data_IF_534812449478
#
_entry.id   IF_534812449478
#
_cell.length_a   1.000
_cell.length_b   1.000
_cell.length_c   1.000
_cell.angle_alpha   90.00
_cell.angle_beta   90.00
_cell.angle_gamma   90.00
#
_symmetry.space_group_name_H-M   'P 1'
#
loop_
_entity.id
_entity.type
_entity.pdbx_description
1 polymer ?
#
# COMPACT_ATOMS: atom_id res chain seq x y z
N UNK A 1 52.07 19.33 21.78
CA UNK A 1 51.73 18.29 20.79
C UNK A 1 49.82 19.07 20.68
N UNK A 2 49.06 19.03 21.55
CA UNK A 2 47.74 19.29 20.92
C UNK A 2 47.49 20.08 20.04
N UNK A 3 47.92 21.46 20.24
CA UNK A 3 47.57 22.56 19.44
C UNK A 3 48.12 22.49 17.55
N UNK A 4 48.93 21.46 17.48
CA UNK A 4 49.29 20.55 15.95
C UNK A 4 48.34 19.91 15.76
N UNK A 5 48.04 19.00 16.07
CA UNK A 5 47.07 17.99 16.23
C UNK A 5 45.45 18.83 15.86
N UNK A 6 45.25 19.54 17.07
CA UNK A 6 43.92 20.65 16.35
C UNK A 6 43.69 21.33 15.13
N UNK A 7 44.91 21.72 14.73
CA UNK A 7 44.97 22.69 13.19
C UNK A 7 45.09 21.68 12.09
N UNK A 8 45.82 20.46 12.48
CA UNK A 8 45.54 19.54 11.09
C UNK A 8 44.29 18.65 11.28
N UNK A 9 43.36 18.74 11.85
CA UNK A 9 41.97 18.17 11.86
C UNK A 9 41.47 19.21 11.44
N UNK A 10 41.31 20.43 11.47
CA UNK A 10 40.62 21.97 10.72
C UNK A 10 40.78 21.76 10.05
N UNK A 11 42.35 21.79 9.47
CA UNK A 11 43.13 21.40 8.05
C UNK A 11 42.10 20.76 6.94
N UNK A 12 41.51 19.29 7.47
CA UNK A 12 41.52 17.93 7.21
C UNK A 12 39.72 18.06 7.15
N UNK A 13 39.34 19.07 7.66
CA UNK A 13 37.71 19.11 7.85
C UNK A 13 37.80 20.48 6.75
N UNK A 14 38.34 21.16 6.21
CA UNK A 14 38.29 22.27 5.18
C UNK A 14 38.45 21.73 4.02
N UNK A 15 39.48 20.92 3.93
CA UNK A 15 39.86 20.32 2.65
C UNK A 15 38.37 19.07 2.20
N UNK A 16 37.77 18.34 3.46
CA UNK A 16 36.65 18.01 2.75
C UNK A 16 35.69 19.03 2.41
N UNK A 17 35.31 19.70 3.41
CA UNK A 17 34.25 20.77 2.70
C UNK A 17 34.57 21.52 1.64
N UNK A 18 35.72 21.98 1.35
CA UNK A 18 36.41 22.17 0.13
C UNK A 18 35.70 21.56 -0.72
N UNK A 19 36.15 19.96 -0.93
CA UNK A 19 35.85 19.21 -1.92
C UNK A 19 34.08 18.45 -2.32
N UNK A 20 33.95 19.25 -1.07
CA UNK A 20 32.21 18.83 -1.35
C UNK A 20 31.62 20.40 -1.64
N UNK A 21 31.91 21.18 -1.22
CA UNK A 21 31.83 22.52 -2.47
C UNK A 21 32.07 22.57 -3.41
N UNK A 22 33.40 21.83 -4.05
CA UNK A 22 33.43 21.72 -5.54
C UNK A 22 32.85 21.06 -6.41
N UNK A 23 32.57 19.90 -5.47
CA UNK A 23 31.64 18.78 -5.79
C UNK A 23 30.32 19.65 -6.52
N UNK A 24 29.36 20.14 -5.49
CA UNK A 24 28.12 20.60 -5.43
C UNK A 24 28.56 21.59 -6.62
N UNK A 25 29.10 22.42 -6.54
CA UNK A 25 29.38 23.72 -8.19
C UNK A 25 29.44 23.04 -8.96
N UNK A 26 30.35 22.23 -9.28
CA UNK A 26 30.76 20.57 -10.31
C UNK A 26 29.09 20.61 -11.15
N UNK A 27 28.44 20.17 -10.11
CA UNK A 27 26.62 19.65 -10.40
C UNK A 27 25.86 20.68 -10.73
N UNK A 28 25.80 21.90 -10.22
CA UNK A 28 25.36 23.02 -10.41
C UNK A 28 25.70 23.47 -11.68
N UNK A 29 26.35 23.77 -12.13
CA UNK A 29 27.35 24.03 -13.60
C UNK A 29 27.44 23.17 -14.72
N UNK A 30 26.73 21.78 -14.39
CA UNK A 30 26.75 20.51 -14.93
C UNK A 30 28.51 20.44 -15.90
N UNK A 31 29.58 20.54 -15.05
CA UNK A 31 30.84 19.87 -15.24
C UNK A 31 30.84 18.65 -15.19
N UNK A 32 29.86 17.96 -14.64
CA UNK A 32 29.95 15.98 -14.10
C UNK A 32 28.78 15.64 -14.84
N UNK A 33 28.63 15.41 -16.06
CA UNK A 33 27.95 14.59 -17.05
C UNK A 33 26.99 13.10 -15.76
N UNK A 34 26.81 13.58 -14.96
CA UNK A 34 26.14 12.58 -14.31
C UNK A 34 24.47 12.59 -14.02
N UNK A 35 23.98 11.24 -14.40
CA UNK A 35 22.81 10.94 -14.32
C UNK A 35 22.15 11.53 -13.03
N UNK A 36 20.86 12.80 -12.84
CA UNK A 36 20.23 13.10 -12.01
C UNK A 36 20.86 14.65 -11.74
N UNK A 37 22.03 15.25 -12.95
CA UNK A 37 21.92 16.61 -12.41
C UNK A 37 20.31 17.61 -11.76
N UNK A 38 21.25 18.61 -10.83
CA UNK A 38 20.28 19.48 -10.10
C UNK A 38 19.80 20.08 -11.14
N UNK A 39 19.67 20.56 -11.98
CA UNK A 39 18.91 21.37 -12.62
C UNK A 39 17.84 20.56 -13.45
N UNK A 40 17.56 19.30 -13.79
CA UNK A 40 17.27 17.91 -14.53
C UNK A 40 16.27 17.77 -13.52
N UNK A 41 16.96 17.92 -11.91
CA UNK A 41 15.81 17.88 -10.78
C UNK A 41 14.69 19.47 -11.17
N UNK A 42 15.41 20.25 -10.81
CA UNK A 42 14.52 21.58 -10.76
C UNK A 42 14.12 21.87 -11.93
N UNK A 43 14.04 21.63 -12.85
CA UNK A 43 12.92 21.47 -14.51
C UNK A 43 11.94 20.79 -14.31
N UNK A 44 12.16 19.49 -13.68
CA UNK A 44 10.94 18.59 -12.98
C UNK A 44 9.84 19.43 -11.94
N UNK A 45 10.65 20.29 -11.14
CA UNK A 45 9.55 21.20 -10.04
C UNK A 45 8.88 22.07 -10.88
N UNK A 46 9.40 22.48 -11.66
CA UNK A 46 9.23 24.05 -11.86
C UNK A 46 8.50 24.48 -13.23
N UNK A 47 7.55 22.95 -13.85
CA UNK A 47 6.78 22.64 -14.80
C UNK A 47 6.26 21.37 -14.55
N UNK A 48 5.28 21.47 -13.71
CA UNK A 48 4.12 20.09 -13.75
C UNK A 48 2.78 20.53 -14.44
N UNK A 49 3.18 20.17 -15.98
CA UNK A 49 1.42 20.08 -16.63
C UNK A 49 0.72 19.36 -15.49
N UNK A 50 -0.67 19.66 -15.34
CA UNK A 50 -1.53 18.78 -14.91
C UNK A 50 -1.43 17.24 -15.79
N UNK A 51 -0.44 16.43 -15.28
CA UNK A 51 -0.35 14.97 -16.21
C UNK A 51 -1.31 14.67 -15.93
N UNK A 52 -2.02 14.48 -17.16
CA UNK A 52 -3.01 13.52 -17.80
C UNK A 52 -2.90 12.29 -16.96
N UNK A 53 -4.18 11.54 -15.91
CA UNK A 53 -3.70 10.43 -15.55
C UNK A 53 -4.64 9.46 -16.61
N UNK A 54 -5.44 10.02 -17.03
CA UNK A 54 -6.23 9.54 -18.03
C UNK A 54 -5.68 9.08 -19.33
N UNK A 55 -5.97 7.03 -19.27
CA UNK A 55 -5.70 6.56 -20.55
C UNK A 55 -5.75 7.48 -22.08
N UNK A 56 -6.85 7.84 -22.14
CA UNK A 56 -7.05 8.91 -23.14
C UNK A 56 -6.61 10.40 -22.96
N UNK A 57 -5.36 10.71 -23.57
CA UNK A 57 -5.25 11.95 -23.18
C UNK A 57 -5.57 13.24 -23.59
N UNK A 58 -6.58 13.15 -24.38
CA UNK A 58 -7.27 14.16 -24.68
C UNK A 58 -8.40 14.40 -23.46
N UNK A 59 -8.74 13.86 -22.91
CA UNK A 59 -10.03 14.48 -21.56
C UNK A 59 -9.24 14.53 -20.29
N UNK A 60 -9.60 15.84 -20.06
CA UNK A 60 -9.28 16.01 -18.80
C UNK A 60 -9.26 15.33 -18.03
N UNK A 61 -10.67 14.74 -17.30
CA UNK A 61 -11.07 13.97 -16.33
C UNK A 61 -11.77 12.71 -16.76
N UNK A 62 -11.92 11.63 -16.10
CA UNK A 62 -12.09 10.33 -16.69
C UNK A 62 -12.14 9.38 -15.23
N UNK A 63 -12.80 8.35 -15.33
CA UNK A 63 -13.09 7.81 -14.50
C UNK A 63 -11.81 6.76 -13.74
N UNK A 64 -11.71 5.81 -12.44
CA UNK A 64 -10.67 5.19 -11.84
C UNK A 64 -9.95 4.66 -12.47
N UNK A 65 -11.23 3.94 -13.33
CA UNK A 65 -10.71 2.60 -14.31
C UNK A 65 -10.24 3.21 -15.73
N UNK A 66 -10.15 4.27 -16.22
CA UNK A 66 -9.64 4.48 -17.22
C UNK A 66 -8.06 5.13 -16.92
N UNK A 67 -7.15 4.88 -16.12
CA UNK A 67 -6.27 5.68 -15.56
C UNK A 67 -5.27 4.81 -15.66
N UNK A 68 -4.11 5.40 -15.96
CA UNK A 68 -2.94 4.64 -16.06
C UNK A 68 -2.25 3.28 -14.87
N UNK A 69 -2.81 4.13 -13.34
CA UNK A 69 -3.01 3.97 -12.00
C UNK A 69 -3.97 2.19 -12.31
N UNK A 70 -5.04 2.02 -12.62
CA UNK A 70 -5.97 1.36 -12.61
C UNK A 70 -4.77 -0.04 -13.80
N UNK A 71 -4.96 0.19 -14.74
CA UNK A 71 -3.86 -0.66 -15.64
C UNK A 71 -2.63 -1.39 -14.77
N UNK A 72 -2.29 -0.51 -14.03
CA UNK A 72 -1.25 -1.33 -13.23
C UNK A 72 -1.24 -1.93 -12.17
N UNK A 73 -2.82 -1.32 -11.40
CA UNK A 73 -3.45 -2.52 -10.31
C UNK A 73 -3.20 -3.56 -11.23
N UNK A 74 -4.39 -3.52 -11.95
CA UNK A 74 -5.27 -4.64 -12.83
C UNK A 74 -4.40 -6.02 -13.19
N UNK A 75 -2.99 -5.28 -13.82
CA UNK A 75 -1.79 -6.04 -14.53
C UNK A 75 -1.37 -6.55 -12.65
N UNK A 76 -0.62 -6.35 -11.95
CA UNK A 76 -0.67 -7.04 -10.53
C UNK A 76 -1.50 -7.49 -9.69
N UNK A 77 -2.99 -7.21 -9.91
CA UNK A 77 -3.68 -7.70 -9.52
C UNK A 77 -3.86 -9.14 -10.30
N UNK A 78 -3.53 -9.72 -11.46
CA UNK A 78 -3.88 -10.91 -12.17
C UNK A 78 -2.53 -11.59 -11.72
N UNK A 79 -1.50 -10.94 -12.03
CA UNK A 79 -0.10 -11.89 -11.47
C UNK A 79 -0.46 -12.46 -9.91
N UNK A 80 -0.86 -11.54 -9.27
CA UNK A 80 -1.19 -12.38 -7.87
C UNK A 80 -2.63 -13.47 -7.80
N UNK A 81 -3.32 -13.35 -8.81
CA UNK A 81 -4.55 -14.03 -8.83
C UNK A 81 -4.65 -15.76 -7.87
N UNK A 82 -3.75 -16.55 -8.54
CA UNK A 82 -3.31 -17.72 -7.34
C UNK A 82 -3.28 -17.37 -5.93
N UNK A 83 -2.33 -16.26 -5.64
CA UNK A 83 -2.29 -16.18 -4.54
C UNK A 83 -3.26 -15.74 -3.51
N UNK A 84 -4.13 -14.51 -4.35
CA UNK A 84 -5.31 -14.67 -4.03
C UNK A 84 -6.43 -15.45 -3.49
N UNK A 85 -6.34 -16.42 -5.13
CA UNK A 85 -7.71 -17.45 -4.59
C UNK A 85 -7.26 -18.23 -3.33
N UNK A 86 -5.63 -18.77 -3.57
CA UNK A 86 -5.28 -19.49 -2.05
C UNK A 86 -5.41 -19.12 -0.77
N UNK A 87 -5.07 -17.59 -0.66
CA UNK A 87 -5.73 -17.08 0.98
C UNK A 87 -7.29 -16.92 0.66
N UNK A 88 -8.06 -17.14 -0.62
CA UNK A 88 -9.54 -16.74 -0.43
C UNK A 88 -10.11 -18.43 0.36
N UNK A 89 -9.64 -19.54 -0.17
CA UNK A 89 -9.63 -20.91 0.18
C UNK A 89 -9.72 -20.98 1.55
N UNK A 90 -8.06 -20.43 1.87
CA UNK A 90 -7.94 -20.49 3.29
C UNK A 90 -8.52 -19.97 4.65
N UNK A 91 -8.94 -18.63 3.76
CA UNK A 91 -9.70 -17.48 4.93
C UNK A 91 -11.35 -17.62 5.16
N UNK A 92 -11.91 -18.33 3.95
CA UNK A 92 -12.89 -18.40 3.53
C UNK A 92 -13.53 -16.89 3.39
N UNK A 93 -12.47 -15.87 2.54
CA UNK A 93 -12.91 -14.47 2.25
C UNK A 93 -12.82 -14.49 0.80
N UNK A 94 -13.75 -13.93 0.07
CA UNK A 94 -14.02 -13.86 -1.13
C UNK A 94 -13.36 -13.27 -1.62
N UNK A 95 -12.16 -13.36 -3.18
CA UNK A 95 -10.89 -12.91 -3.40
C UNK A 95 -11.29 -11.89 -3.98
N UNK A 96 -12.75 -11.53 -4.43
CA UNK A 96 -13.08 -9.88 -5.04
C UNK A 96 -13.17 -9.14 -3.60
N UNK A 97 -13.50 -9.15 -2.60
CA UNK A 97 -13.52 -8.60 -1.15
C UNK A 97 -12.11 -8.34 -0.97
N UNK A 98 -11.06 -9.40 -0.91
CA UNK A 98 -9.16 -8.93 -0.59
C UNK A 98 -9.59 -7.93 -1.87
N UNK A 99 -9.56 -8.33 -3.28
CA UNK A 99 -9.03 -7.30 -4.34
C UNK A 99 -9.65 -5.96 -3.62
N UNK A 100 -10.88 -5.63 -3.31
CA UNK A 100 -11.16 -4.39 -2.95
C UNK A 100 -10.82 -3.65 -1.79
N UNK A 101 -10.00 -3.72 -0.84
CA UNK A 101 -9.07 -3.43 0.08
C UNK A 101 -8.44 -3.27 -0.56
N UNK A 102 -7.56 -3.66 -1.13
CA UNK A 102 -6.10 -3.71 -2.37
C UNK A 102 -6.82 -2.47 -2.75
N UNK A 103 -7.53 -2.56 -4.02
CA UNK A 103 -7.40 -1.61 -5.03
C UNK A 103 -7.00 -0.33 -4.86
N UNK A 104 -7.72 0.55 -3.63
CA UNK A 104 -7.97 1.94 -3.56
C UNK A 104 -6.42 2.02 -2.59
N UNK A 105 -6.07 1.22 -1.92
CA UNK A 105 -4.21 0.99 -1.42
C UNK A 105 -3.74 1.57 -2.35
N UNK A 106 -3.37 0.88 -3.59
CA UNK A 106 -2.76 0.89 -4.67
C UNK A 106 -2.98 2.10 -5.61
N UNK A 107 -3.85 2.60 -6.07
CA UNK A 107 -4.44 3.34 -6.63
C UNK A 107 -3.99 4.72 -5.93
N UNK A 108 -3.92 4.87 -4.35
CA UNK A 108 -3.51 6.21 -3.39
C UNK A 108 -2.05 5.93 -3.54
N UNK A 109 -1.03 4.97 -3.35
CA UNK A 109 -0.13 4.87 -3.68
C UNK A 109 0.77 5.80 -5.26
N UNK A 110 0.12 4.97 -6.46
CA UNK A 110 0.75 5.31 -7.37
C UNK A 110 0.40 6.76 -7.93
N UNK A 111 -0.81 7.68 -7.20
CA UNK A 111 -1.30 9.04 -7.34
C UNK A 111 0.06 9.29 -6.56
N UNK A 112 -0.12 9.09 -5.31
CA UNK A 112 0.93 10.28 -4.49
C UNK A 112 2.65 9.81 -4.90
N UNK A 113 3.18 8.69 -4.71
CA UNK A 113 4.52 8.71 -5.94
C UNK A 113 4.87 8.48 -7.60
N UNK A 114 4.17 9.84 -7.99
CA UNK A 114 3.98 9.38 -9.65
C UNK A 114 5.50 9.50 -10.14
N UNK A 115 6.68 9.88 -9.44
CA UNK A 115 8.01 9.83 -10.63
C UNK A 115 8.24 8.02 -10.10
N UNK A 116 8.18 7.21 -8.84
CA UNK A 116 8.33 6.09 -9.10
C UNK A 116 7.46 5.31 -9.37
N UNK A 117 5.98 5.38 -9.59
CA UNK A 117 4.71 5.07 -10.76
C UNK A 117 5.04 4.91 -11.95
N UNK A 118 5.54 6.33 -12.55
CA UNK A 118 5.89 6.19 -14.11
C UNK A 118 7.57 5.27 -14.40
N UNK A 119 8.21 5.65 -12.94
CA UNK A 119 10.02 5.65 -13.80
C UNK A 119 9.58 3.60 -13.91
N UNK A 120 9.22 3.12 -13.01
CA UNK A 120 9.21 1.50 -12.19
C UNK A 120 7.78 0.64 -12.24
N UNK A 121 7.12 1.38 -11.98
CA UNK A 121 5.60 0.37 -11.64
C UNK A 121 4.81 0.54 -12.95
N UNK A 122 4.76 0.93 -13.42
CA UNK A 122 3.87 1.37 -15.15
C UNK A 122 4.14 0.22 -16.27
N UNK A 123 5.26 0.44 -16.69
CA UNK A 123 5.88 -0.45 -17.19
C UNK A 123 6.27 -2.00 -17.05
N UNK A 124 6.42 -1.92 -15.41
CA UNK A 124 6.23 -3.73 -15.42
C UNK A 124 5.27 -4.06 -14.65
N UNK A 125 4.09 -3.27 -14.85
CA UNK A 125 2.48 -3.81 -14.39
C UNK A 125 2.46 -4.37 -12.87
N UNK A 126 3.21 -3.97 -12.17
CA UNK A 126 3.28 -4.84 -10.83
C UNK A 126 2.59 -3.89 -9.62
N UNK A 127 2.59 -4.60 -8.40
CA UNK A 127 1.98 -3.81 -7.68
C UNK A 127 3.17 -3.19 -6.39
N UNK A 128 3.24 -2.35 -5.75
CA UNK A 128 4.02 -1.45 -5.05
C UNK A 128 3.81 -2.40 -3.30
N UNK A 129 5.84 -2.41 -2.87
CA UNK A 129 5.29 -2.69 -1.66
C UNK A 129 5.34 -1.19 -0.71
N UNK A 130 4.61 -0.86 0.03
CA UNK A 130 4.11 0.51 0.23
C UNK A 130 5.54 1.07 1.06
N UNK A 131 5.71 1.99 1.90
CA UNK A 131 6.58 2.28 2.67
C UNK A 131 7.25 1.79 3.92
N UNK A 132 7.97 2.24 4.94
CA UNK A 132 8.19 2.22 6.37
C UNK A 132 6.98 1.86 6.97
N UNK A 133 6.31 2.93 7.17
CA UNK A 133 4.57 2.85 7.39
C UNK A 133 3.54 2.42 7.11
N UNK A 134 3.51 1.42 6.14
CA UNK A 134 2.90 0.63 5.49
C UNK A 134 3.09 -0.51 4.71
N UNK A 135 2.80 -1.67 4.92
CA UNK A 135 3.67 -2.75 4.13
C UNK A 135 2.77 -3.96 3.29
N UNK A 136 3.33 -4.21 2.62
CA UNK A 136 3.28 -5.27 1.20
C UNK A 136 2.05 -4.45 1.01
N UNK A 137 1.15 -5.13 0.03
CA UNK A 137 0.36 -4.53 -1.34
C UNK A 137 -0.78 -3.98 -0.60
N UNK A 138 -1.24 -4.29 0.44
CA UNK A 138 -2.06 -3.98 1.44
C UNK A 138 -1.92 -2.82 2.19
N UNK A 139 -0.57 -2.46 2.23
CA UNK A 139 -0.36 -1.25 3.42
C UNK A 139 -0.51 -1.16 4.57
N UNK A 140 -0.82 -2.99 5.31
CA UNK A 140 -1.06 -2.88 6.77
C UNK A 140 0.22 -2.85 7.43
N UNK A 141 -0.15 -1.39 8.59
CA UNK A 141 1.04 -1.40 9.16
C UNK A 141 1.20 -2.46 10.38
N UNK A 142 2.42 -2.28 10.96
CA UNK A 142 3.54 -3.50 11.95
C UNK A 142 2.32 -3.39 13.33
N UNK A 143 2.03 -2.32 13.82
CA UNK A 143 0.73 -2.23 14.64
C UNK A 143 -0.20 -3.12 13.84
N UNK A 144 -0.88 -2.79 13.40
CA UNK A 144 -2.33 -3.40 12.56
C UNK A 144 -1.85 -4.87 12.87
N UNK A 145 -0.92 -5.52 12.01
CA UNK A 145 -0.35 -6.86 11.87
C UNK A 145 -0.27 -6.92 13.10
N UNK A 146 0.56 -6.77 14.46
CA UNK A 146 0.37 -7.12 15.84
C UNK A 146 -0.78 -7.79 16.31
N UNK A 147 -2.12 -6.26 15.93
CA UNK A 147 -3.24 -6.68 16.28
C UNK A 147 -3.77 -7.70 16.28
N UNK A 148 -3.85 -7.99 14.70
CA UNK A 148 -4.16 -9.36 13.68
C UNK A 148 -3.92 -10.63 14.22
N UNK A 149 -2.37 -10.76 14.32
CA UNK A 149 -2.06 -11.69 15.15
C UNK A 149 -2.80 -12.07 16.44
N UNK A 150 -2.82 -11.07 17.21
CA UNK A 150 -3.42 -11.13 18.67
C UNK A 150 -5.12 -11.19 18.69
N UNK A 151 -5.67 -11.00 17.84
CA UNK A 151 -7.06 -11.21 17.65
C UNK A 151 -7.00 -12.68 17.07
N UNK A 152 -6.11 -13.28 15.82
CA UNK A 152 -6.87 -14.26 15.53
C UNK A 152 -6.43 -15.21 16.51
N UNK A 153 -5.77 -15.35 17.02
CA UNK A 153 -5.38 -15.94 18.18
C UNK A 153 -5.90 -15.91 19.88
N UNK A 154 -6.67 -15.06 20.46
CA UNK A 154 -7.92 -14.54 21.15
C UNK A 154 -9.02 -14.99 20.71
N UNK A 155 -9.44 -16.35 21.55
CA UNK A 155 -10.80 -16.63 21.57
C UNK A 155 -11.92 -16.16 22.39
N UNK A 156 -11.51 -15.37 23.13
CA UNK A 156 -12.20 -14.74 24.04
C UNK A 156 -12.64 -13.05 23.43
N UNK A 157 -11.65 -12.27 21.95
CA UNK A 157 -11.86 -11.40 21.44
C UNK A 157 -13.12 -11.21 20.72
N UNK A 158 -13.50 -10.38 20.42
CA UNK A 158 -15.13 -10.09 19.88
C UNK A 158 -14.43 -10.22 18.43
N UNK A 159 -13.30 -10.02 18.26
CA UNK A 159 -12.71 -9.72 16.57
C UNK A 159 -12.06 -11.05 16.25
N UNK A 160 -11.94 -11.93 17.42
CA UNK A 160 -11.86 -13.84 17.00
C UNK A 160 -12.47 -13.85 15.73
N UNK A 161 -10.78 -14.58 14.97
CA UNK A 161 -10.75 -14.48 13.58
C UNK A 161 -11.90 -16.20 13.35
N UNK A 162 -11.77 -17.24 14.39
CA UNK A 162 -12.52 -18.31 14.26
C UNK A 162 -11.17 -19.44 14.18
N UNK A 163 -11.59 -20.68 14.53
CA UNK A 163 -10.86 -21.56 14.60
C UNK A 163 -10.57 -22.00 13.57
N UNK A 164 -8.90 -22.27 13.33
CA UNK A 164 -7.84 -22.34 12.28
C UNK A 164 -7.09 -21.45 11.94
N UNK A 165 -7.06 -20.18 12.15
CA UNK A 165 -7.10 -19.56 11.26
C UNK A 165 -5.72 -19.35 11.99
N UNK A 166 -5.68 -19.60 13.18
CA UNK A 166 -4.07 -18.97 14.05
C UNK A 166 -2.85 -19.78 13.58
N UNK A 167 -3.37 -21.02 12.57
CA UNK A 167 -2.08 -22.18 12.28
C UNK A 167 -1.59 -21.25 11.13
N UNK A 168 -2.06 -20.54 10.22
CA UNK A 168 -2.12 -20.10 9.10
C UNK A 168 -0.69 -19.11 9.22
N UNK A 169 -0.60 -18.48 10.69
CA UNK A 169 0.46 -17.17 10.89
C UNK A 169 1.44 -17.95 12.08
N UNK A 170 1.68 -19.29 12.01
CA UNK A 170 2.31 -19.83 12.99
C UNK A 170 4.11 -19.35 12.21
N UNK A 171 4.80 -19.05 13.87
CA UNK A 171 5.93 -18.78 13.72
C UNK A 171 6.60 -20.24 13.28
N UNK A 172 7.92 -20.15 12.73
CA UNK A 172 9.19 -21.00 13.15
C UNK A 172 9.33 -21.18 14.36
N UNK A 173 9.94 -22.13 14.88
CA UNK A 173 10.77 -21.98 15.99
C UNK A 173 12.52 -21.32 16.34
N UNK A 174 12.44 -20.11 17.25
CA UNK A 174 13.22 -19.34 17.66
C UNK A 174 13.68 -18.64 16.22
N UNK A 175 12.50 -17.94 16.23
CA UNK A 175 12.80 -16.47 15.25
C UNK A 175 12.38 -14.80 15.97
N UNK A 176 12.98 -14.14 15.48
CA UNK A 176 12.34 -12.79 15.78
C UNK A 176 10.72 -12.60 15.12
N UNK A 177 10.15 -12.28 16.04
CA UNK A 177 8.64 -12.29 15.13
C UNK A 177 8.55 -11.07 14.67
N UNK A 178 9.03 -9.62 14.84
CA UNK A 178 9.28 -8.75 14.68
C UNK A 178 9.78 -8.25 13.49
N UNK A 179 11.14 -9.03 13.28
CA UNK A 179 11.55 -8.90 11.88
C UNK A 179 11.00 -10.41 10.43
N UNK A 180 10.72 -11.11 11.21
CA UNK A 180 10.34 -12.32 10.18
C UNK A 180 8.29 -11.80 10.12
N UNK A 181 7.52 -10.86 10.79
CA UNK A 181 6.73 -10.50 10.19
C UNK A 181 6.96 -9.53 9.38
N UNK A 182 7.73 -8.58 9.53
CA UNK A 182 8.10 -7.87 8.70
C UNK A 182 8.57 -8.34 7.17
N UNK A 183 9.34 -9.40 7.01
CA UNK A 183 9.65 -10.14 6.18
C UNK A 183 8.58 -10.59 5.60
N UNK A 184 7.65 -11.53 6.03
CA UNK A 184 6.92 -11.98 5.78
C UNK A 184 5.63 -10.73 4.73
N UNK A 185 5.48 -9.81 5.15
CA UNK A 185 4.31 -8.67 4.62
C UNK A 185 5.23 -7.76 3.42
N UNK A 186 6.68 -7.76 3.57
CA UNK A 186 7.17 -6.97 2.41
C UNK A 186 7.97 -7.63 1.53
N UNK A 187 7.88 -9.31 1.34
CA UNK A 187 8.32 -9.90 0.40
C UNK A 187 7.81 -9.47 -1.02
N UNK A 188 9.00 -9.30 -1.93
CA UNK A 188 8.65 -9.33 -2.93
C UNK A 188 8.21 -9.82 -4.46
N UNK A 189 8.40 -11.06 -3.63
CA UNK A 189 8.43 -12.65 -4.84
C UNK A 189 7.01 -12.86 -4.41
N UNK A 190 6.82 -12.93 -2.92
CA UNK A 190 5.67 -13.55 -2.63
C UNK A 190 4.90 -12.77 -1.83
N UNK A 191 3.58 -12.52 -2.20
CA UNK A 191 2.65 -11.24 -1.58
C UNK A 191 1.42 -12.11 -0.84
N UNK A 192 2.21 -13.81 -0.64
CA UNK A 192 1.25 -14.32 0.24
C UNK A 192 0.74 -14.10 1.32
N UNK A 193 1.78 -13.46 2.23
CA UNK A 193 1.32 -13.12 3.88
C UNK A 193 0.48 -11.33 3.69
N UNK A 194 1.02 -10.68 3.09
CA UNK A 194 0.57 -9.35 2.47
C UNK A 194 -1.44 -10.05 2.14
N UNK A 195 -1.26 -10.13 1.40
CA UNK A 195 -3.05 -11.13 1.19
C UNK A 195 -3.45 -11.63 2.09
N UNK A 196 -2.97 -12.59 3.07
CA UNK A 196 -3.37 -13.34 4.30
C UNK A 196 -3.87 -12.53 5.62
N UNK A 197 -2.63 -11.46 5.70
CA UNK A 197 -3.29 -10.36 6.73
C UNK A 197 -4.00 -9.66 6.32
N UNK A 198 -4.77 -9.37 5.01
CA UNK A 198 -5.58 -8.83 4.33
C UNK A 198 -6.71 -9.19 4.74
N UNK A 199 -6.76 -10.62 4.27
CA UNK A 199 -8.38 -11.57 4.63
C UNK A 199 -8.45 -11.47 6.25
N UNK A 200 -7.66 -11.71 6.96
CA UNK A 200 -7.56 -12.18 8.55
C UNK A 200 -8.44 -10.91 8.88
N UNK A 201 -7.80 -9.58 8.72
CA UNK A 201 -8.29 -8.14 9.37
C UNK A 201 -10.16 -7.97 8.93
N UNK A 202 -10.24 -8.61 7.37
CA UNK A 202 -11.31 -8.41 6.88
C UNK A 202 -12.40 -9.85 7.73
N UNK A 203 -12.13 -10.84 7.87
CA UNK A 203 -12.24 -11.76 8.84
C UNK A 203 -12.67 -11.26 10.22
N UNK A 204 -11.66 -10.44 10.83
CA UNK A 204 -12.10 -10.24 12.27
C UNK A 204 -12.68 -9.09 12.47
N UNK A 205 -13.20 -7.96 11.54
CA UNK A 205 -13.61 -7.45 11.55
C UNK A 205 -15.04 -7.40 11.25
N UNK A 206 -15.06 -8.21 9.92
CA UNK A 206 -16.59 -9.41 9.87
C UNK A 206 -17.21 -10.08 11.10
N UNK A 207 -16.55 -10.77 11.50
CA UNK A 207 -16.78 -11.50 13.07
C UNK A 207 -17.11 -10.84 14.07
N UNK A 208 -16.91 -9.14 14.06
CA UNK A 208 -16.93 -8.36 15.59
C UNK A 208 -18.83 -7.67 15.44
N UNK A 209 -18.49 -7.38 13.63
CA UNK A 209 -19.88 -6.86 13.36
C UNK A 209 -20.60 -7.92 13.58
N UNK A 210 -20.54 -8.91 12.72
CA UNK A 210 -21.84 -9.75 12.57
C UNK A 210 -21.88 -10.37 13.98
N UNK A 211 -21.44 -10.25 15.50
CA UNK A 211 -21.32 -10.84 16.79
C UNK A 211 -22.20 -9.67 17.60
N UNK A 212 -22.22 -8.57 16.87
CA UNK A 212 -23.03 -7.41 17.34
C UNK A 212 -24.46 -7.31 16.42
N UNK A 213 -24.51 -8.59 15.52
CA UNK A 213 -25.82 -8.48 14.77
C UNK A 213 -26.11 -7.42 13.64
N UNK A 214 -24.92 -6.88 13.07
CA UNK A 214 -24.98 -6.65 11.74
C UNK A 214 -23.38 -6.77 11.06
N UNK A 215 -24.52 -7.84 9.96
CA UNK A 215 -23.58 -8.31 8.81
C UNK A 215 -23.10 -7.65 7.94
N UNK A 216 -21.71 -7.44 7.92
CA UNK A 216 -21.25 -6.26 6.75
C UNK A 216 -20.45 -7.25 5.74
N UNK A 217 -20.64 -8.63 5.49
CA UNK A 217 -20.05 -9.12 4.04
C UNK A 217 -20.41 -8.80 2.97
N UNK A 218 -21.28 -8.22 2.76
CA UNK A 218 -22.14 -7.74 1.55
C UNK A 218 -21.61 -6.52 1.56
N UNK A 219 -21.07 -5.61 2.25
CA UNK A 219 -21.30 -4.21 2.26
C UNK A 219 -19.93 -3.86 2.03
N UNK A 220 -19.34 -4.13 0.73
CA UNK A 220 -17.84 -3.91 0.31
C UNK A 220 -17.05 -2.46 0.69
N UNK A 221 -18.33 -1.71 0.58
CA UNK A 221 -17.79 0.04 0.81
C UNK A 221 -17.39 -0.03 2.34
N UNK A 222 -18.35 -0.41 3.32
CA UNK A 222 -18.13 -0.45 4.48
C UNK A 222 -16.42 -1.51 5.24
N UNK A 223 -16.47 -2.08 4.57
CA UNK A 223 -15.38 -3.27 4.66
C UNK A 223 -14.29 -2.59 4.45
N UNK A 224 -13.84 -2.12 3.37
CA UNK A 224 -13.00 -0.76 2.48
C UNK A 224 -12.40 0.16 3.43
N UNK A 225 -13.95 0.53 3.86
CA UNK A 225 -13.52 1.93 5.08
C UNK A 225 -13.14 1.51 6.35
N UNK A 226 -13.30 0.36 6.91
CA UNK A 226 -13.00 -0.09 7.75
C UNK A 226 -11.59 -0.95 8.23
N UNK A 227 -11.15 -1.22 7.08
CA UNK A 227 -9.99 -1.47 6.81
C UNK A 227 -9.07 -0.02 6.38
N UNK A 228 -9.72 1.01 5.55
CA UNK A 228 -8.71 2.23 5.82
C UNK A 228 -8.66 3.05 7.23
N UNK A 229 -9.90 2.41 8.40
CA UNK A 229 -9.43 3.59 9.27
C UNK A 229 -8.90 2.54 10.45
N UNK A 230 -8.86 1.34 10.55
CA UNK A 230 -8.41 0.55 11.79
C UNK A 230 -9.18 -0.28 12.68
N UNK A 231 -9.55 -1.12 13.30
CA UNK A 231 -9.62 -1.52 14.59
C UNK A 231 -10.42 -0.29 15.14
N UNK A 232 -9.73 0.48 15.84
CA UNK A 232 -10.26 1.21 16.44
C UNK A 232 -11.31 1.84 16.60
N UNK A 233 -11.36 2.23 15.15
CA UNK A 233 -12.90 3.08 14.54
C UNK A 233 -14.17 2.44 14.50
N UNK A 234 -13.70 0.99 14.33
CA UNK A 234 -14.58 -0.01 14.68
C UNK A 234 -15.76 -0.41 15.35
N UNK A 235 -17.02 0.29 14.97
CA UNK A 235 -18.28 0.45 16.25
C UNK A 235 -19.28 -0.20 15.47
N UNK A 236 -19.46 -1.58 15.95
CA UNK A 236 -20.57 -2.10 14.87
C UNK A 236 -22.13 -1.01 15.03
N UNK A 237 -23.07 -1.35 13.97
CA UNK A 237 -24.11 0.37 14.38
C UNK A 237 -25.21 -0.73 12.87
N UNK A 238 -26.30 0.14 13.20
CA UNK A 238 -27.52 -0.40 11.98
C UNK A 238 -27.43 0.28 10.76
N UNK A 239 -26.83 1.39 10.65
CA UNK A 239 -26.58 2.48 9.78
C UNK A 239 -25.33 2.79 9.34
N UNK A 240 -23.83 2.08 9.49
CA UNK A 240 -22.70 2.18 8.71
C UNK A 240 -22.06 2.99 7.45
N UNK A 241 -21.71 4.17 7.51
CA UNK A 241 -21.24 5.11 6.50
C UNK A 241 -20.09 4.49 5.76
N UNK A 242 -19.87 4.42 4.39
CA UNK A 242 -18.91 4.62 3.42
C UNK A 242 -18.16 5.72 3.71
N UNK A 243 -16.62 5.59 4.18
CA UNK A 243 -16.21 6.72 4.16
C UNK A 243 -14.74 6.60 3.70
N UNK A 244 -13.46 6.73 4.54
CA UNK A 244 -12.02 6.94 4.60
C UNK A 244 -11.47 8.21 3.67
N UNK A 245 -10.22 7.65 3.69
CA UNK A 245 -9.18 8.80 3.29
C UNK A 245 -9.83 9.01 1.65
N UNK A 246 -9.10 10.71 1.30
CA UNK A 246 -9.72 10.62 -0.28
C UNK A 246 -8.47 11.26 -1.25
N UNK A 247 -8.84 9.66 -1.88
CA UNK A 247 -8.22 9.54 -3.29
C UNK A 247 -8.34 10.30 -4.70
N UNK A 248 -7.01 10.64 -5.10
CA UNK A 248 -7.33 11.71 -5.86
C UNK A 248 -6.67 11.20 -7.36
N UNK A 249 -7.73 10.39 -8.18
CA UNK A 249 -6.99 9.69 -9.63
C UNK A 249 -8.51 10.13 -10.60
N UNK A 250 -7.57 10.35 -12.03
CA UNK A 250 -8.60 10.95 -12.86
C UNK A 250 -9.51 11.78 -12.66
N UNK A 251 -8.36 12.88 -12.53
CA UNK A 251 -8.97 14.15 -11.95
C UNK A 251 -10.25 14.45 -11.35
N UNK A 252 -10.77 13.03 -10.83
CA UNK A 252 -11.74 13.23 -9.64
C UNK A 252 -11.15 12.80 -8.67
N UNK A 253 -12.28 12.90 -7.27
CA UNK A 253 -12.16 12.60 -5.69
C UNK A 253 -12.93 11.34 -5.35
N UNK A 254 -12.24 10.92 -4.51
CA UNK A 254 -12.85 9.26 -3.78
C UNK A 254 -13.01 9.38 -3.04
N UNK A 255 -13.81 8.85 -1.89
CA UNK A 255 -13.61 8.13 -0.32
C UNK A 255 -12.85 6.51 -0.73
N UNK A 256 -11.85 6.08 0.13
CA UNK A 256 -11.49 4.92 -0.02
C UNK A 256 -12.14 3.94 0.05
N UNK A 257 -13.20 4.16 0.73
CA UNK A 257 -14.55 2.84 0.68
C UNK A 257 -15.68 2.76 -0.14
N UNK A 258 -15.88 4.34 -0.87
CA UNK A 258 -16.71 4.99 -2.18
C UNK A 258 -15.34 4.06 -3.42
N UNK A 259 -14.12 3.66 -3.82
CA UNK A 259 -13.59 3.40 -4.57
C UNK A 259 -13.76 2.05 -4.49
N UNK A 260 -13.24 1.57 -2.95
CA UNK A 260 -13.28 -0.23 -3.27
C UNK A 260 -14.39 -0.74 -3.60
N UNK A 261 -16.13 -0.16 -2.88
CA UNK A 261 -16.90 -0.70 -3.65
C UNK A 261 -17.39 -0.70 -4.82
N UNK A 262 -17.10 0.71 -5.73
CA UNK A 262 -17.03 0.74 -6.53
C UNK A 262 -16.71 -0.09 -7.81
N UNK A 263 -14.98 -0.75 -7.30
CA UNK A 263 -14.26 -1.94 -8.13
C UNK A 263 -15.62 -3.00 -7.61
N UNK A 264 -15.96 -3.22 -6.19
CA UNK A 264 -17.01 -4.59 -5.87
C UNK A 264 -18.20 -3.91 -6.74
N UNK A 265 -18.58 -3.78 -7.28
CA UNK A 265 -19.72 -3.56 -8.34
C UNK A 265 -19.61 -3.45 -9.79
N UNK A 266 -18.57 -2.93 -10.11
CA UNK A 266 -18.15 -3.00 -11.53
C UNK A 266 -17.87 -4.21 -12.15
N UNK A 267 -17.61 -4.26 -13.23
CA UNK A 267 -17.48 -5.84 -14.08
C UNK A 267 -15.90 -5.96 -14.32
N UNK A 268 -15.04 -4.92 -13.65
CA UNK A 268 -13.83 -5.05 -13.92
C UNK A 268 -13.46 -6.64 -13.46
N UNK A 269 -12.46 -7.67 -13.75
CA UNK A 269 -11.83 -8.65 -13.20
C UNK A 269 -12.35 -9.67 -12.24
N UNK A 270 -13.62 -9.83 -13.21
CA UNK A 270 -14.96 -10.44 -12.89
C UNK A 270 -15.29 -12.01 -13.62
N UNK A 271 -14.08 -12.11 -14.68
CA UNK A 271 -13.57 -13.15 -14.69
C UNK A 271 -12.53 -13.73 -13.39
N UNK A 272 -11.80 -13.24 -12.76
CA UNK A 272 -11.05 -13.69 -12.06
C UNK A 272 -11.25 -13.50 -10.93
N UNK A 273 -12.31 -12.67 -10.35
CA UNK A 273 -12.76 -12.25 -9.25
C UNK A 273 -13.62 -12.22 -8.83
N UNK A 274 -14.56 -13.37 -9.06
CA UNK A 274 -16.17 -13.18 -9.51
C UNK A 274 -17.07 -12.49 -7.83
N UNK A 275 -18.05 -12.02 -8.59
CA UNK A 275 -19.42 -11.56 -7.51
C UNK A 275 -19.42 -12.09 -6.45
#
# INVERSE_FOLDING_TARGET
MLKKISVALVLLFACIGFAFSAVFIGMQFGVFNVRGAINERNQFFTGVPRTNTCVNTAEQTCDWKETSEWETVKGGLLKDAEIIKKVSRETGISERMIATVVIPEQVRFFTSEREVFKSYFEPLKILGSLSQFSLGVSGIKQETANEIEKYTTDTESEFYAGKGMSSLIKYPDNVDRNAELYNRLTDPKDHYYSYLYTALYIKEIGNQWEKAGFDISHSPGIVATLFNIGFQASEPKPNPVVAGALISVGGKKYLFGELGASFYHSNELTDVFPK
#
